data_IF_464612056406
#
_entry.id   IF_464612056406
#
_cell.length_a   1.000
_cell.length_b   1.000
_cell.length_c   1.000
_cell.angle_alpha   90.00
_cell.angle_beta   90.00
_cell.angle_gamma   90.00
#
_symmetry.space_group_name_H-M   'P 1'
#
loop_
_entity.id
_entity.type
_entity.pdbx_description
1 polymer ?
#
# COMPACT_ATOMS: atom_id res chain seq x y z
N UNK A 1 11.73 12.24 17.04
CA UNK A 1 11.70 13.46 17.68
C UNK A 1 10.33 13.39 18.16
N UNK A 2 10.40 14.45 19.48
CA UNK A 2 8.94 14.51 20.19
C UNK A 2 8.67 15.58 19.86
N UNK A 3 7.31 15.56 19.88
CA UNK A 3 6.29 17.13 20.01
C UNK A 3 5.15 17.16 20.55
N UNK A 4 4.71 18.29 21.12
CA UNK A 4 3.09 18.37 21.85
C UNK A 4 2.22 18.87 21.09
N UNK A 5 0.94 18.48 20.88
CA UNK A 5 0.08 18.82 20.20
C UNK A 5 -1.33 19.23 20.94
N UNK A 6 -1.46 20.63 20.77
CA UNK A 6 -2.83 21.41 21.09
C UNK A 6 -3.85 21.22 19.95
N UNK A 7 -5.34 21.19 20.52
CA UNK A 7 -6.28 20.76 19.23
C UNK A 7 -5.94 20.39 18.25
N UNK A 8 -5.61 19.01 18.55
CA UNK A 8 -5.49 18.03 17.05
C UNK A 8 -6.72 17.51 16.95
N UNK A 9 -6.71 18.15 15.44
CA UNK A 9 -7.58 18.13 14.04
C UNK A 9 -7.48 17.47 13.06
N UNK A 10 -7.77 16.23 13.14
CA UNK A 10 -7.72 15.20 11.78
C UNK A 10 -8.72 16.24 10.13
N UNK A 11 -9.76 17.00 10.48
CA UNK A 11 -10.45 17.33 9.67
C UNK A 11 -9.83 19.13 8.93
N UNK A 12 -9.57 20.08 10.00
CA UNK A 12 -8.94 21.15 9.69
C UNK A 12 -7.63 21.46 10.26
N UNK A 13 -6.58 20.86 9.40
CA UNK A 13 -4.85 21.39 10.01
C UNK A 13 -4.48 23.01 10.67
N UNK A 14 -5.42 23.86 10.20
CA UNK A 14 -5.16 25.10 10.56
C UNK A 14 -5.45 25.57 12.20
N UNK A 15 -6.50 24.46 12.59
CA UNK A 15 -6.88 24.43 13.75
C UNK A 15 -5.79 24.01 14.99
N UNK A 16 -5.15 23.21 14.48
CA UNK A 16 -3.72 22.43 15.33
C UNK A 16 -2.58 23.55 15.78
N UNK A 17 -1.89 23.25 17.18
CA UNK A 17 -0.86 24.00 17.27
C UNK A 17 0.10 22.87 18.08
N UNK A 18 1.69 23.19 17.48
CA UNK A 18 2.26 21.96 17.34
C UNK A 18 3.70 22.48 18.46
N UNK A 19 4.50 22.02 19.10
CA UNK A 19 5.58 22.63 19.84
C UNK A 19 5.99 21.17 19.53
N UNK A 20 7.14 21.82 19.26
CA UNK A 20 8.59 21.21 19.21
C UNK A 20 9.79 20.94 20.13
N UNK A 21 9.63 19.78 20.71
CA UNK A 21 10.37 19.32 22.09
C UNK A 21 11.74 19.31 21.75
N UNK A 22 12.26 19.45 20.78
CA UNK A 22 13.66 19.24 20.54
C UNK A 22 14.49 17.89 20.66
N UNK A 23 13.74 17.13 21.26
CA UNK A 23 14.27 15.49 22.43
C UNK A 23 14.07 14.67 20.38
N UNK A 24 15.52 14.11 20.77
CA UNK A 24 14.97 12.87 19.62
C UNK A 24 14.74 11.45 20.59
N UNK A 25 13.68 10.70 19.47
CA UNK A 25 12.94 9.75 20.10
C UNK A 25 13.41 8.12 19.19
N UNK A 26 13.90 7.18 19.03
CA UNK A 26 13.24 5.91 18.15
C UNK A 26 12.24 5.95 18.09
N UNK A 27 11.96 5.39 17.05
CA UNK A 27 10.96 4.56 16.03
C UNK A 27 10.18 5.77 14.79
N UNK A 28 9.41 5.74 13.97
CA UNK A 28 9.25 6.04 13.17
C UNK A 28 7.68 7.62 13.54
N UNK A 29 7.44 8.58 12.82
CA UNK A 29 6.77 9.66 12.81
C UNK A 29 5.46 8.58 12.68
N UNK A 30 4.53 9.15 12.65
CA UNK A 30 3.28 8.49 12.05
C UNK A 30 2.51 9.39 11.46
N UNK A 31 2.60 10.60 12.02
CA UNK A 31 2.01 12.16 11.52
C UNK A 31 2.95 12.50 11.05
N UNK A 32 3.02 13.34 9.88
CA UNK A 32 3.58 14.58 9.09
C UNK A 32 2.99 16.05 9.66
N UNK A 33 3.28 17.20 9.75
CA UNK A 33 3.38 17.89 10.28
C UNK A 33 3.44 19.20 9.04
N UNK A 34 3.69 19.11 8.11
CA UNK A 34 3.60 20.14 7.04
C UNK A 34 2.69 21.14 6.54
N UNK A 35 1.86 20.87 6.65
CA UNK A 35 0.10 21.72 6.59
C UNK A 35 0.31 23.42 7.98
N UNK A 36 0.92 22.26 8.91
CA UNK A 36 1.56 23.42 10.38
C UNK A 36 2.85 24.16 9.75
N UNK A 37 3.64 23.53 9.03
CA UNK A 37 4.68 24.30 9.04
C UNK A 37 4.02 25.27 7.66
N UNK A 38 3.63 25.35 6.69
CA UNK A 38 2.97 26.39 5.88
C UNK A 38 2.27 26.90 6.99
N UNK A 39 1.29 26.83 7.72
CA UNK A 39 0.54 27.85 8.48
C UNK A 39 1.57 28.98 9.23
N UNK A 40 2.69 28.50 10.39
CA UNK A 40 3.88 29.00 10.12
C UNK A 40 4.42 29.97 9.27
N UNK A 41 4.40 29.26 7.92
CA UNK A 41 5.10 30.15 6.90
C UNK A 41 4.46 31.44 6.70
N UNK A 42 3.21 31.66 7.42
CA UNK A 42 2.52 32.68 7.16
C UNK A 42 1.22 32.35 5.82
N UNK A 43 1.61 31.02 5.31
CA UNK A 43 0.21 30.36 4.24
C UNK A 43 -1.02 30.93 4.49
N UNK A 44 -1.69 31.53 3.47
CA UNK A 44 -3.33 31.43 3.66
C UNK A 44 -4.06 30.18 3.93
N UNK A 45 -4.85 29.98 5.20
CA UNK A 45 -4.87 28.86 5.80
C UNK A 45 -6.79 28.61 4.71
N UNK A 46 -6.84 29.30 4.12
CA UNK A 46 -8.29 28.78 2.82
C UNK A 46 -6.99 27.88 2.07
N UNK A 47 -6.08 28.13 1.51
CA UNK A 47 -5.27 27.24 1.05
C UNK A 47 -4.61 25.99 1.24
N UNK A 48 -4.16 26.07 2.58
CA UNK A 48 -3.76 24.72 3.34
C UNK A 48 -5.05 24.64 3.84
N UNK A 49 -6.66 24.39 3.76
CA UNK A 49 -7.74 23.64 3.65
C UNK A 49 -7.72 22.98 2.50
N UNK A 50 -8.06 23.59 1.43
CA UNK A 50 -7.72 22.91 -0.03
C UNK A 50 -6.96 22.05 -0.27
N UNK A 51 -5.41 22.28 0.36
CA UNK A 51 -4.67 21.02 -0.15
C UNK A 51 -4.70 20.17 0.57
N UNK A 52 -5.40 20.42 2.04
CA UNK A 52 -5.64 18.79 2.79
C UNK A 52 -6.23 18.13 2.41
N UNK A 53 -7.76 18.68 1.60
CA UNK A 53 -8.27 18.10 1.30
C UNK A 53 -8.12 17.24 -0.13
N UNK A 54 -7.37 17.98 -0.99
CA UNK A 54 -6.95 17.12 -1.78
C UNK A 54 -5.64 15.98 -1.65
N UNK A 55 -4.73 16.21 -0.37
CA UNK A 55 -4.35 15.22 0.01
C UNK A 55 -5.16 14.35 0.42
N UNK A 56 -6.38 14.26 1.25
CA UNK A 56 -6.78 13.28 1.67
C UNK A 56 -7.37 12.22 0.46
N UNK A 57 -8.20 12.67 -0.88
CA UNK A 57 -7.93 12.50 -1.81
C UNK A 57 -7.26 11.64 -2.47
N UNK A 58 -5.82 11.92 -2.51
CA UNK A 58 -4.83 11.39 -3.24
C UNK A 58 -4.17 9.89 -2.07
N UNK A 59 -4.09 10.42 -1.01
CA UNK A 59 -3.93 9.47 0.27
C UNK A 59 -4.74 7.79 -0.01
N UNK A 60 -6.63 8.49 -0.03
CA UNK A 60 -7.55 6.94 0.13
C UNK A 60 -7.15 6.77 -1.33
N UNK A 61 -6.90 7.08 -2.56
CA UNK A 61 -6.62 6.79 -4.18
C UNK A 61 -5.57 5.95 -4.04
N UNK A 62 -4.03 6.28 -3.33
CA UNK A 62 -3.37 5.38 -2.83
C UNK A 62 -3.35 4.17 -2.45
N UNK A 63 -4.22 4.45 -1.44
CA UNK A 63 -4.37 3.46 -0.23
C UNK A 63 -5.11 1.88 -1.11
N UNK A 64 -6.31 2.41 -1.73
CA UNK A 64 -6.63 1.82 -2.49
C UNK A 64 -6.04 0.83 -3.78
N UNK A 65 -5.37 1.61 -4.48
CA UNK A 65 -4.40 0.88 -5.12
C UNK A 65 -2.88 0.16 -4.96
N UNK A 66 -2.62 0.76 -3.45
CA UNK A 66 -1.70 -0.45 -2.88
C UNK A 66 -2.57 -1.68 -2.28
N UNK A 67 -3.76 -1.79 -1.91
CA UNK A 67 -4.80 -2.70 -1.40
C UNK A 67 -5.25 -3.85 -2.18
N UNK A 68 -4.93 -3.18 -4.03
CA UNK A 68 -5.66 -3.95 -5.21
C UNK A 68 -4.25 -4.60 -5.94
N UNK A 69 -2.90 -4.08 -5.26
CA UNK A 69 -2.07 -4.42 -5.76
C UNK A 69 -1.55 -5.88 -5.04
N UNK A 70 -1.71 -5.50 -4.02
CA UNK A 70 -1.45 -6.82 -2.95
C UNK A 70 -2.53 -8.07 -3.15
N UNK A 71 -3.73 -7.63 -3.33
CA UNK A 71 -4.31 -8.66 -3.68
C UNK A 71 -4.04 -9.18 -5.06
N UNK A 72 -3.44 -9.21 -6.36
CA UNK A 72 -3.42 -9.43 -7.46
C UNK A 72 -1.77 -10.14 -7.14
N UNK A 73 -1.00 -9.66 -6.12
CA UNK A 73 0.33 -10.88 -6.12
C UNK A 73 -0.16 -11.67 -5.25
N UNK A 74 -1.13 -12.10 -4.62
CA UNK A 74 -1.83 -12.80 -3.74
C UNK A 74 -1.92 -13.84 -4.50
N UNK A 75 -2.99 -13.42 -5.41
CA UNK A 75 -3.44 -14.16 -6.53
C UNK A 75 -2.27 -14.93 -7.69
N UNK A 76 -1.67 -14.14 -8.17
CA UNK A 76 -0.44 -14.91 -9.09
C UNK A 76 0.06 -15.43 -8.31
N UNK A 77 0.53 -15.34 -6.99
CA UNK A 77 1.07 -16.23 -6.73
C UNK A 77 0.53 -17.67 -6.47
N UNK A 78 -0.88 -17.74 -6.04
CA UNK A 78 -1.56 -19.07 -5.42
C UNK A 78 -0.99 -19.29 -7.44
N UNK A 79 -1.68 -18.97 -8.37
CA UNK A 79 -1.58 -19.42 -10.06
C UNK A 79 -0.37 -20.06 -10.17
N UNK A 80 0.49 -19.26 -9.59
CA UNK A 80 2.27 -19.85 -9.75
C UNK A 80 2.65 -21.16 -9.30
N UNK A 81 1.98 -21.50 -8.11
CA UNK A 81 1.98 -22.47 -6.85
C UNK A 81 1.00 -24.07 -8.06
N UNK A 82 -0.22 -23.38 -8.34
CA UNK A 82 -0.76 -24.45 -8.95
C UNK A 82 -0.31 -24.61 -10.21
N UNK A 83 0.46 -23.86 -10.57
CA UNK A 83 0.86 -24.10 -12.43
C UNK A 83 1.80 -25.35 -11.92
N UNK A 84 3.01 -24.69 -11.00
CA UNK A 84 4.06 -26.12 -10.35
C UNK A 84 3.46 -27.39 -10.51
N UNK A 85 2.61 -27.72 -9.33
CA UNK A 85 1.60 -28.52 -9.18
C UNK A 85 1.12 -29.48 -10.30
N UNK A 86 0.34 -28.94 -11.23
CA UNK A 86 -0.04 -29.29 -12.44
C UNK A 86 1.13 -29.95 -13.13
N UNK A 87 2.34 -29.49 -13.18
CA UNK A 87 3.60 -29.75 -14.22
C UNK A 87 3.80 -31.15 -13.29
N UNK A 88 3.76 -31.07 -11.90
CA UNK A 88 4.14 -32.18 -11.49
C UNK A 88 3.42 -33.51 -11.66
N UNK A 89 2.00 -33.48 -11.48
CA UNK A 89 1.16 -33.82 -11.83
C UNK A 89 1.16 -34.46 -13.33
N UNK A 90 1.84 -34.17 -14.41
CA UNK A 90 1.63 -34.48 -15.18
C UNK A 90 2.88 -35.04 -15.69
N UNK A 91 4.12 -34.70 -15.02
CA UNK A 91 5.19 -35.62 -15.08
C UNK A 91 5.88 -36.68 -13.84
N UNK A 92 4.46 -37.19 -13.11
CA UNK A 92 4.72 -38.20 -12.20
C UNK A 92 3.93 -39.44 -12.90
N UNK A 93 3.13 -39.00 -14.24
CA UNK A 93 1.99 -39.93 -15.24
C UNK A 93 2.47 -39.87 -16.49
N UNK A 94 3.80 -40.86 -16.14
CA UNK A 94 4.28 -41.43 -17.98
C UNK A 94 3.97 -42.28 -18.37
N UNK A 95 3.18 -43.01 -18.05
CA UNK A 95 2.35 -44.18 -18.55
C UNK A 95 1.36 -43.58 -18.94
N UNK A 96 0.21 -42.49 -18.70
CA UNK A 96 -0.84 -42.27 -19.25
C UNK A 96 -0.24 -41.34 -20.49
N UNK A 97 0.82 -40.82 -20.77
CA UNK A 97 1.50 -39.74 -21.97
C UNK A 97 1.97 -41.09 -22.65
N UNK A 98 2.95 -42.27 -22.49
CA UNK A 98 3.31 -43.16 -23.33
C UNK A 98 1.95 -43.81 -24.36
N UNK A 99 0.82 -44.55 -23.30
CA UNK A 99 -0.14 -45.18 -23.71
C UNK A 99 -0.83 -43.97 -24.73
N UNK A 100 -0.92 -42.89 -24.71
CA UNK A 100 -1.95 -42.02 -25.70
C UNK A 100 -0.46 -41.95 -26.97
N UNK A 101 0.93 -41.74 -26.79
CA UNK A 101 1.56 -41.55 -27.63
C UNK A 101 1.66 -42.67 -28.60
N UNK A 102 1.52 -43.96 -28.10
CA UNK A 102 1.82 -45.54 -28.72
C UNK A 102 0.00 -45.16 -29.20
N UNK A 103 -1.03 -44.97 -28.98
CA UNK A 103 -2.38 -45.68 -29.02
C UNK A 103 -2.39 -44.79 -30.69
N UNK A 104 -1.45 -43.51 -30.69
CA UNK A 104 -1.31 -42.50 -32.17
C UNK A 104 -0.81 -43.08 -33.39
N UNK A 105 0.35 -44.27 -32.89
CA UNK A 105 1.38 -44.34 -33.66
C UNK A 105 0.69 -46.06 -34.49
N UNK A 106 0.14 -46.09 -33.54
CA UNK A 106 -0.73 -47.55 -34.03
C UNK A 106 -2.12 -47.15 -35.26
N UNK A 107 -2.28 -46.04 -35.35
CA UNK A 107 -3.98 -45.37 -36.56
C UNK A 107 -2.99 -44.68 -37.25
#
# INVERSE_FOLDING_TARGET
MKFYVENEDEEDPTNEDVTYLYKLVDGICTKSYGFYAAKLAGMPLDLIREAHASHNLLEQQQTRYRESMKKRLAVQRKVHKLQELRQLCNATNPDVQNLAHMITMLL
#
